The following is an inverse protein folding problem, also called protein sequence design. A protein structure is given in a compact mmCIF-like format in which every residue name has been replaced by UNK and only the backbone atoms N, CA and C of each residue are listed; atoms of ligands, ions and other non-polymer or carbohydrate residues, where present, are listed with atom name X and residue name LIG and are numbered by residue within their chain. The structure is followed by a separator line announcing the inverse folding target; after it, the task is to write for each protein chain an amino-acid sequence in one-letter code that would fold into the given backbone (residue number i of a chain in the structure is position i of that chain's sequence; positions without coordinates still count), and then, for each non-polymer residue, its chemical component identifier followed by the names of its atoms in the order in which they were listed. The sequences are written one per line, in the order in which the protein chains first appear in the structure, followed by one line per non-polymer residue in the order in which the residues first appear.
data_IF_914971307662
#
_entry.id   IF_914971307662
#
_cell.length_a   1.000
_cell.length_b   1.000
_cell.length_c   1.000
_cell.angle_alpha   90.00
_cell.angle_beta   90.00
_cell.angle_gamma   90.00
#
_symmetry.space_group_name_H-M   'P 1'
#
loop_
_entity.id
_entity.type
_entity.pdbx_description
1 polymer ?
#
# COMPACT_ATOMS: atom_id res chain seq x y z
N UNK A 1 -24.75 49.28 40.45
CA UNK A 1 -24.48 47.59 40.77
C UNK A 1 -24.68 46.90 39.61
N UNK A 2 -23.85 46.58 39.39
CA UNK A 2 -23.28 46.12 37.98
C UNK A 2 -22.96 44.70 37.69
N UNK A 3 -23.62 43.72 37.76
CA UNK A 3 -23.22 42.19 37.71
C UNK A 3 -22.50 41.92 36.33
N UNK A 4 -21.82 41.03 37.09
CA UNK A 4 -20.92 40.74 35.51
C UNK A 4 -21.89 39.32 34.83
N UNK A 5 -21.91 39.54 33.29
CA UNK A 5 -22.75 38.84 32.41
C UNK A 5 -22.29 37.43 32.05
N UNK A 6 -23.16 36.16 32.27
CA UNK A 6 -22.65 34.88 32.64
C UNK A 6 -22.33 34.39 31.11
N UNK A 7 -21.91 33.50 30.73
CA UNK A 7 -21.20 32.97 29.75
C UNK A 7 -22.10 31.79 29.00
N UNK A 8 -22.74 32.42 27.72
CA UNK A 8 -23.15 31.83 27.07
C UNK A 8 -22.26 30.52 26.83
N UNK A 9 -23.36 29.26 26.93
CA UNK A 9 -22.36 27.81 26.70
C UNK A 9 -22.52 27.45 25.22
N UNK A 10 -21.74 27.73 24.17
CA UNK A 10 -22.15 27.33 22.96
C UNK A 10 -21.60 25.70 22.47
N UNK A 11 -23.17 25.36 23.04
CA UNK A 11 -23.42 23.68 22.60
C UNK A 11 -22.76 23.08 20.59
N UNK A 12 -21.44 22.64 21.03
CA UNK A 12 -21.41 22.36 19.85
C UNK A 12 -21.64 20.91 19.55
N UNK A 13 -23.01 21.00 18.36
CA UNK A 13 -23.74 20.03 17.98
C UNK A 13 -22.54 19.30 17.34
N UNK A 14 -22.04 18.15 17.72
CA UNK A 14 -21.98 17.16 16.64
C UNK A 14 -22.67 16.77 15.37
N UNK A 15 -22.34 16.89 14.45
CA UNK A 15 -22.61 17.17 13.00
C UNK A 15 -22.20 15.81 12.78
N UNK A 16 -23.02 14.31 13.22
CA UNK A 16 -22.67 13.48 12.48
C UNK A 16 -23.15 13.49 10.80
N UNK A 17 -22.16 12.92 9.82
CA UNK A 17 -22.77 13.02 8.44
C UNK A 17 -23.61 12.15 8.32
N UNK A 18 -25.13 12.52 7.93
CA UNK A 18 -25.26 11.23 7.18
C UNK A 18 -25.39 11.54 5.89
N UNK A 19 -25.43 9.55 5.71
CA UNK A 19 -24.46 9.39 4.55
C UNK A 19 -26.10 9.23 3.66
N UNK A 20 -25.99 10.55 2.16
CA UNK A 20 -27.12 10.30 1.80
C UNK A 20 -28.12 9.14 1.33
N UNK A 21 -29.16 8.79 1.10
CA UNK A 21 -29.55 7.70 1.24
C UNK A 21 -30.08 7.22 -0.38
N UNK A 22 -28.92 7.81 -1.25
CA UNK A 22 -28.61 6.97 -2.51
C UNK A 22 -27.16 6.81 -2.98
N UNK A 23 -26.43 6.61 -2.16
CA UNK A 23 -25.33 6.50 -1.54
C UNK A 23 -25.35 4.65 -1.74
N UNK A 24 -25.76 3.75 -1.23
CA UNK A 24 -26.20 2.88 -1.21
C UNK A 24 -26.49 1.86 -2.45
N UNK A 25 -27.01 2.81 -3.21
CA UNK A 25 -28.24 2.55 -4.45
C UNK A 25 -26.80 2.45 -5.40
N UNK A 26 -26.20 3.43 -5.59
CA UNK A 26 -25.00 4.04 -6.68
C UNK A 26 -23.24 2.96 -6.93
N UNK A 27 -23.79 2.26 -5.61
CA UNK A 27 -22.39 1.61 -5.84
C UNK A 27 -22.75 0.07 -5.70
N UNK A 28 -24.22 -0.36 -5.95
CA UNK A 28 -24.59 -1.99 -6.36
C UNK A 28 -23.87 -2.74 -7.05
N UNK A 29 -23.57 -2.35 -8.13
CA UNK A 29 -22.77 -2.77 -9.51
C UNK A 29 -21.83 -3.38 -8.73
N UNK A 30 -21.25 -1.92 -8.27
CA UNK A 30 -19.35 -2.82 -7.62
C UNK A 30 -19.53 -3.36 -6.29
N UNK A 31 -20.38 -3.59 -5.67
CA UNK A 31 -20.47 -4.59 -4.69
C UNK A 31 -20.50 -5.84 -5.01
N UNK A 32 -21.94 -5.94 -6.29
CA UNK A 32 -21.67 -7.23 -6.93
C UNK A 32 -20.27 -7.85 -7.73
N UNK A 33 -19.70 -7.05 -8.27
CA UNK A 33 -18.40 -7.21 -8.92
C UNK A 33 -17.53 -7.44 -7.64
N UNK A 34 -16.89 -6.79 -6.92
CA UNK A 34 -16.36 -7.09 -5.65
C UNK A 34 -16.82 -8.14 -5.19
N UNK A 35 -17.80 -8.63 -4.92
CA UNK A 35 -18.50 -10.30 -4.07
C UNK A 35 -17.92 -11.51 -5.32
N UNK A 36 -18.18 -11.13 -6.50
CA UNK A 36 -17.48 -12.23 -7.72
C UNK A 36 -16.00 -12.46 -7.45
N UNK A 37 -15.41 -11.33 -7.62
CA UNK A 37 -13.86 -10.99 -7.07
C UNK A 37 -13.75 -12.10 -5.18
N UNK A 38 -14.30 -11.67 -4.70
CA UNK A 38 -13.89 -12.58 -3.33
C UNK A 38 -14.48 -13.69 -3.89
N UNK A 39 -15.47 -14.37 -3.94
CA UNK A 39 -16.36 -15.44 -4.37
C UNK A 39 -14.52 -16.16 -5.13
N UNK A 40 -14.09 -15.33 -6.66
CA UNK A 40 -13.07 -15.94 -7.08
C UNK A 40 -11.69 -16.43 -6.05
N UNK A 41 -11.48 -15.51 -5.39
CA UNK A 41 -10.20 -15.60 -4.66
C UNK A 41 -10.55 -16.53 -3.21
N UNK A 42 -12.04 -16.89 -2.74
CA UNK A 42 -12.32 -18.17 -2.00
C UNK A 42 -11.87 -19.28 -2.64
N UNK A 43 -12.49 -19.46 -3.61
CA UNK A 43 -12.15 -20.81 -4.58
C UNK A 43 -10.44 -20.94 -4.78
N UNK A 44 -9.82 -19.53 -5.32
CA UNK A 44 -8.66 -20.08 -5.65
C UNK A 44 -7.81 -20.39 -3.91
N UNK A 45 -8.20 -19.75 -3.02
CA UNK A 45 -7.62 -20.72 -1.59
C UNK A 45 -8.25 -21.60 -0.78
N UNK A 46 -9.17 -22.18 -1.39
CA UNK A 46 -9.58 -23.76 -1.41
C UNK A 46 -8.74 -24.67 -1.91
N UNK A 47 -9.29 -24.00 -3.55
CA UNK A 47 -8.67 -25.51 -4.45
C UNK A 47 -7.37 -25.47 -4.64
N UNK A 48 -6.53 -24.70 -4.03
CA UNK A 48 -5.25 -24.53 -4.14
C UNK A 48 -4.13 -24.09 -2.96
N UNK A 49 -2.80 -25.45 -2.72
CA UNK A 49 -2.23 -24.92 -1.71
C UNK A 49 -1.62 -23.18 -2.23
N UNK A 50 -0.84 -23.17 -0.98
CA UNK A 50 -0.23 -21.38 -1.11
C UNK A 50 1.47 -22.28 -2.07
N UNK A 51 1.72 -21.42 -3.24
CA UNK A 51 2.07 -21.57 -4.20
C UNK A 51 3.76 -20.82 -3.78
N UNK A 52 4.80 -21.84 -4.18
CA UNK A 52 6.14 -22.05 -4.15
C UNK A 52 6.83 -21.27 -5.48
N UNK A 53 7.89 -20.14 -5.25
CA UNK A 53 8.69 -20.23 -6.09
C UNK A 53 9.98 -20.08 -6.07
N UNK A 54 10.89 -19.98 -6.97
CA UNK A 54 12.38 -19.82 -6.46
C UNK A 54 12.88 -19.06 -5.00
N UNK A 55 12.34 -17.77 -5.08
CA UNK A 55 12.49 -16.71 -4.15
C UNK A 55 11.90 -17.10 -3.25
N UNK A 56 10.68 -18.02 -2.88
CA UNK A 56 9.96 -18.19 -1.69
C UNK A 56 10.78 -18.89 -0.27
N UNK A 57 11.76 -19.55 -1.03
CA UNK A 57 12.62 -19.96 0.33
C UNK A 57 13.40 -19.28 0.76
N UNK A 58 13.83 -18.35 0.09
CA UNK A 58 14.69 -16.64 0.49
C UNK A 58 13.80 -16.23 1.94
N UNK A 59 12.69 -15.68 0.96
CA UNK A 59 11.97 -14.62 1.89
C UNK A 59 11.17 -15.44 2.93
N UNK A 60 11.02 -16.82 2.67
CA UNK A 60 10.59 -17.22 4.07
C UNK A 60 11.73 -17.42 5.19
N UNK A 61 13.36 -17.98 4.84
CA UNK A 61 14.36 -17.89 5.49
C UNK A 61 14.63 -16.27 6.41
N UNK A 62 14.25 -15.28 5.72
CA UNK A 62 14.02 -13.98 6.59
C UNK A 62 13.34 -14.16 7.59
N UNK A 63 11.66 -14.45 6.91
CA UNK A 63 10.53 -14.24 7.55
C UNK A 63 10.81 -15.03 9.16
N UNK A 64 11.68 -16.58 9.08
CA UNK A 64 11.95 -16.93 10.37
C UNK A 64 13.12 -16.46 11.04
N UNK A 65 14.07 -15.89 10.52
CA UNK A 65 15.41 -15.73 11.54
C UNK A 65 15.81 -14.71 10.46
N UNK A 66 15.04 -13.11 10.74
CA UNK A 66 15.79 -12.45 10.03
C UNK A 66 16.85 -11.73 9.86
N UNK A 67 17.86 -11.79 8.63
CA UNK A 67 19.22 -11.18 8.43
C UNK A 67 19.03 -10.58 7.11
N UNK A 68 20.37 -9.54 7.11
CA UNK A 68 20.47 -8.87 5.88
C UNK A 68 20.99 -9.67 4.78
N UNK A 69 20.08 -9.60 3.85
CA UNK A 69 19.76 -10.93 2.69
C UNK A 69 20.73 -10.13 1.62
N UNK A 70 21.92 -10.78 1.18
CA UNK A 70 22.99 -10.09 -0.11
C UNK A 70 22.35 -9.57 -1.64
N UNK A 71 21.54 -10.16 -1.36
CA UNK A 71 20.67 -10.02 -3.45
C UNK A 71 19.34 -8.92 -3.01
N UNK A 72 18.55 -9.15 -2.12
CA UNK A 72 17.61 -9.09 -2.22
C UNK A 72 17.32 -7.81 -0.94
N UNK A 73 16.42 -6.64 -0.79
CA UNK A 73 15.69 -6.16 0.15
C UNK A 73 14.75 -7.30 1.10
N UNK A 74 14.68 -7.09 2.62
CA UNK A 74 14.36 -7.78 3.23
C UNK A 74 12.81 -7.90 3.79
N UNK A 75 11.98 -6.22 2.76
CA UNK A 75 10.41 -5.89 3.15
C UNK A 75 10.00 -6.87 3.29
N UNK A 76 9.75 -7.81 2.40
CA UNK A 76 8.81 -8.71 2.28
C UNK A 76 9.52 -9.87 3.02
N UNK A 77 10.64 -10.34 4.13
CA UNK A 77 10.91 -11.15 4.89
C UNK A 77 10.22 -10.60 6.13
N UNK A 78 10.49 -9.44 6.70
CA UNK A 78 9.50 -8.74 7.71
C UNK A 78 8.18 -8.71 7.71
N UNK A 79 7.76 -8.74 6.69
CA UNK A 79 6.00 -9.46 6.57
C UNK A 79 5.93 -10.55 6.53
N UNK A 80 6.71 -11.73 6.09
CA UNK A 80 6.62 -13.08 6.83
C UNK A 80 6.73 -12.84 8.46
N UNK A 81 7.68 -12.39 8.89
CA UNK A 81 8.21 -12.43 10.08
C UNK A 81 6.85 -11.55 11.21
N UNK A 82 6.39 -10.99 10.85
CA UNK A 82 5.08 -10.42 11.82
C UNK A 82 4.31 -11.19 11.66
N UNK A 83 3.76 -11.81 10.52
CA UNK A 83 3.15 -12.84 10.36
C UNK A 83 2.99 -14.00 11.14
N UNK A 84 4.33 -14.69 11.01
CA UNK A 84 4.86 -15.89 11.93
C UNK A 84 4.21 -16.07 12.84
N UNK A 85 3.87 -15.69 14.05
CA UNK A 85 3.20 -16.30 15.25
C UNK A 85 1.93 -16.75 14.53
N UNK A 86 1.70 -16.73 13.73
CA UNK A 86 0.26 -17.82 13.26
C UNK A 86 0.54 -18.89 12.36
N UNK A 87 1.55 -19.30 12.04
CA UNK A 87 2.61 -20.75 11.60
C UNK A 87 1.53 -21.09 10.87
N UNK A 88 1.27 -20.20 9.53
CA UNK A 88 0.17 -20.57 8.53
C UNK A 88 0.54 -19.59 7.55
N UNK A 89 1.20 -20.62 6.20
CA UNK A 89 0.90 -19.47 5.11
C UNK A 89 -0.30 -19.81 4.14
N UNK A 90 -1.84 -20.11 4.86
CA UNK A 90 -2.77 -20.08 4.20
C UNK A 90 -3.10 -18.65 4.34
N UNK A 91 -2.60 -17.88 5.70
CA UNK A 91 -2.98 -16.74 6.68
C UNK A 91 -2.16 -16.13 5.65
N UNK A 92 -1.25 -15.98 5.20
CA UNK A 92 -0.13 -15.26 4.52
C UNK A 92 -0.79 -15.33 2.99
N UNK A 93 -1.44 -15.94 1.91
CA UNK A 93 -1.82 -16.12 0.65
C UNK A 93 -3.41 -15.23 1.13
N UNK A 94 -3.92 -15.87 2.05
CA UNK A 94 -5.30 -14.94 2.54
C UNK A 94 -5.13 -13.52 2.55
N UNK A 95 -4.34 -13.02 3.43
CA UNK A 95 -3.54 -11.61 3.73
C UNK A 95 -3.32 -11.02 2.73
N UNK A 96 -2.66 -11.60 1.36
CA UNK A 96 -2.26 -11.30 -0.15
C UNK A 96 -3.79 -11.02 -0.82
N UNK A 97 -4.42 -12.05 -1.32
CA UNK A 97 -6.12 -11.86 -1.27
C UNK A 97 -6.58 -10.51 -1.43
N UNK A 98 -6.74 -10.06 -0.14
CA UNK A 98 -7.12 -9.64 0.77
C UNK A 98 -6.35 -8.07 0.30
N UNK A 99 -5.42 -7.72 -0.02
CA UNK A 99 -4.34 -6.75 -0.46
C UNK A 99 -4.68 -7.04 -1.95
N UNK A 100 -5.26 -7.67 -2.54
CA UNK A 100 -5.55 -7.97 -3.78
C UNK A 100 -6.77 -6.99 -4.25
N UNK A 101 -7.72 -7.61 -3.48
CA UNK A 101 -9.25 -6.85 -3.05
C UNK A 101 -9.04 -5.21 -2.99
N UNK A 102 -8.44 -4.78 -2.09
CA UNK A 102 -8.46 -3.66 -1.48
C UNK A 102 -7.46 -2.52 -2.54
N UNK A 103 -6.36 -3.30 -3.71
CA UNK A 103 -6.17 -2.54 -4.88
C UNK A 103 -7.20 -2.01 -5.63
N UNK A 104 -8.38 -3.14 -5.70
CA UNK A 104 -9.01 -2.97 -6.72
C UNK A 104 -10.50 -1.85 -6.30
N UNK A 105 -10.38 -2.20 -4.79
CA UNK A 105 -11.59 -0.89 -4.44
C UNK A 105 -10.90 0.45 -4.16
N UNK A 106 -9.38 0.58 -4.37
CA UNK A 106 -8.51 2.14 -3.99
C UNK A 106 -8.95 2.44 -5.73
N UNK A 107 -9.00 1.47 -6.40
CA UNK A 107 -8.77 2.03 -7.78
C UNK A 107 -10.33 2.34 -8.44
N UNK A 108 -11.26 1.57 -7.70
CA UNK A 108 -12.81 2.02 -7.81
C UNK A 108 -12.97 3.94 -7.81
N UNK A 109 -12.69 3.70 -5.63
CA UNK A 109 -12.52 4.62 -5.27
C UNK A 109 -11.93 6.16 -5.77
N UNK A 110 -11.04 5.66 -6.68
CA UNK A 110 -9.81 6.97 -7.13
C UNK A 110 -10.84 7.60 -8.55
N UNK A 111 -10.80 6.53 -9.06
CA UNK A 111 -12.10 6.74 -10.58
C UNK A 111 -13.59 7.46 -10.23
N UNK A 112 -14.04 6.89 -9.60
CA UNK A 112 -15.81 7.68 -8.95
C UNK A 112 -15.35 8.96 -8.34
N UNK A 113 -14.18 8.94 -7.32
CA UNK A 113 -13.81 10.83 -6.92
C UNK A 113 -13.41 11.45 -7.97
N UNK A 114 -12.39 11.15 -8.84
CA UNK A 114 -12.12 12.15 -10.37
C UNK A 114 -13.39 12.09 -10.98
N UNK A 115 -14.19 11.31 -11.57
CA UNK A 115 -14.81 11.45 -12.67
C UNK A 115 -16.23 11.37 -12.44
N UNK A 116 -16.53 11.02 -11.10
CA UNK A 116 -18.35 11.22 -10.65
C UNK A 116 -19.71 10.87 -10.74
N UNK A 117 -19.60 11.00 -12.14
CA UNK A 117 -21.10 10.36 -13.06
C UNK A 117 -20.54 8.94 -13.75
N UNK A 118 -19.86 8.35 -14.16
CA UNK A 118 -19.94 6.96 -14.82
C UNK A 118 -18.98 6.16 -13.83
N UNK A 119 -19.92 5.96 -12.76
CA UNK A 119 -19.37 5.03 -12.21
C UNK A 119 -19.29 3.28 -12.67
N UNK A 120 -19.79 3.24 -13.80
CA UNK A 120 -19.65 1.84 -14.82
C UNK A 120 -18.16 1.90 -15.23
N UNK A 121 -17.58 2.86 -15.62
CA UNK A 121 -16.07 3.22 -15.84
C UNK A 121 -15.41 2.86 -14.97
N UNK A 122 -15.40 3.34 -13.50
CA UNK A 122 -14.60 3.02 -12.09
C UNK A 122 -14.58 1.44 -12.26
N UNK A 123 -15.82 0.86 -12.53
CA UNK A 123 -15.99 -0.81 -12.43
C UNK A 123 -14.89 -1.36 -13.57
N UNK A 124 -14.65 -0.83 -14.65
CA UNK A 124 -14.30 -1.35 -15.35
C UNK A 124 -12.90 -1.35 -15.07
N UNK A 125 -12.28 0.06 -14.76
CA UNK A 125 -10.97 0.34 -14.30
C UNK A 125 -10.64 -0.45 -13.33
N UNK A 126 -10.97 -1.06 -12.52
CA UNK A 126 -11.08 -2.29 -11.52
C UNK A 126 -10.87 -3.32 -11.76
N UNK A 127 -12.06 -3.39 -12.70
CA UNK A 127 -11.91 -5.10 -13.23
C UNK A 127 -10.56 -6.02 -13.80
N UNK A 128 -9.18 -5.37 -13.83
CA UNK A 128 -8.15 -6.20 -14.66
C UNK A 128 -7.58 -6.47 -12.87
N UNK A 129 -7.99 -5.65 -12.20
CA UNK A 129 -7.21 -6.17 -10.66
C UNK A 129 -7.47 -6.91 -9.63
N UNK A 130 -9.29 -6.67 -9.83
CA UNK A 130 -10.11 -7.86 -9.64
C UNK A 130 -10.39 -9.32 -10.00
N UNK A 131 -10.08 -9.39 -11.44
CA UNK A 131 -10.42 -10.11 -12.27
C UNK A 131 -9.23 -11.14 -12.81
N UNK A 132 -8.29 -10.28 -13.38
CA UNK A 132 -7.02 -10.92 -14.26
C UNK A 132 -6.90 -12.65 -13.14
N UNK A 133 -6.50 -13.30 -13.84
CA UNK A 133 -5.65 -14.90 -13.61
C UNK A 133 -4.67 -14.33 -12.83
N UNK A 134 -3.73 -13.93 -13.35
CA UNK A 134 -2.10 -13.04 -13.23
C UNK A 134 -2.03 -12.87 -11.78
N UNK A 135 -2.91 -11.64 -11.84
CA UNK A 135 -3.01 -10.98 -10.07
C UNK A 135 -3.52 -12.34 -9.36
N UNK A 136 -4.67 -13.31 -9.68
CA UNK A 136 -4.56 -14.12 -8.29
C UNK A 136 -3.87 -14.86 -7.87
N UNK A 137 -2.89 -15.56 -9.50
CA UNK A 137 -2.07 -16.06 -9.51
C UNK A 137 -0.58 -15.67 -8.38
N UNK A 138 -0.64 -14.28 -8.60
CA UNK A 138 0.43 -13.82 -7.46
C UNK A 138 0.20 -13.41 -6.21
N UNK A 139 -1.03 -13.56 -5.84
CA UNK A 139 -1.92 -13.30 -4.65
C UNK A 139 -1.41 -15.01 -3.62
N UNK A 140 -1.75 -15.73 -4.80
CA UNK A 140 -1.55 -17.50 -4.25
C UNK A 140 0.22 -17.53 -4.09
N UNK A 141 0.96 -16.93 -4.72
CA UNK A 141 2.28 -17.23 -4.37
C UNK A 141 3.10 -16.01 -3.17
N UNK A 142 3.63 -17.34 -2.25
CA UNK A 142 4.33 -16.76 -1.14
C UNK A 142 5.80 -15.63 -1.72
N UNK A 143 5.11 -14.44 -2.36
CA UNK A 143 6.44 -13.75 -2.99
C UNK A 143 5.68 -11.93 -3.02
N UNK A 144 6.73 -11.01 -3.14
CA UNK A 144 6.95 -10.02 -2.84
C UNK A 144 6.25 -9.50 -3.84
N UNK A 145 5.33 -9.70 -4.23
CA UNK A 145 5.01 -8.58 -5.99
C UNK A 145 3.63 -8.22 -5.21
N UNK A 146 2.89 -8.56 -4.59
CA UNK A 146 1.24 -8.16 -3.91
C UNK A 146 1.67 -7.21 -2.92
N UNK A 147 2.40 -7.52 -1.75
CA UNK A 147 3.12 -6.53 -1.01
C UNK A 147 3.13 -5.72 -1.70
N UNK A 148 4.32 -5.48 -3.11
CA UNK A 148 5.17 -4.28 -3.43
C UNK A 148 3.95 -3.60 -4.32
N UNK A 149 3.19 -4.30 -4.53
CA UNK A 149 2.13 -3.54 -5.47
C UNK A 149 0.86 -2.84 -4.95
N UNK A 150 0.74 -3.32 -3.68
CA UNK A 150 -0.18 -2.90 -2.45
C UNK A 150 0.23 -1.71 -2.17
N UNK A 151 1.41 -1.30 -1.64
CA UNK A 151 2.07 -0.47 -0.99
C UNK A 151 2.13 0.85 -1.90
N UNK A 152 2.87 0.45 -2.94
CA UNK A 152 2.77 1.44 -4.13
C UNK A 152 1.18 1.86 -4.75
N UNK A 153 0.47 0.79 -4.78
CA UNK A 153 -0.83 1.54 -4.98
C UNK A 153 -1.33 2.22 -3.99
N UNK A 154 -0.94 2.25 -2.49
CA UNK A 154 -1.55 2.59 -1.78
C UNK A 154 -1.07 4.09 -1.58
N UNK A 155 0.26 4.09 -1.95
CA UNK A 155 1.27 5.59 -2.03
C UNK A 155 0.65 6.46 -3.15
N UNK A 156 -0.31 6.24 -4.22
CA UNK A 156 -0.28 7.06 -5.54
C UNK A 156 -2.02 6.89 -4.66
N UNK A 157 -2.94 6.00 -4.24
CA UNK A 157 -4.09 6.45 -3.93
C UNK A 157 -3.97 7.74 -2.79
N UNK A 158 -3.11 7.87 -2.02
CA UNK A 158 -2.88 8.93 -0.83
C UNK A 158 -2.58 9.82 -1.58
N UNK A 159 -1.59 10.05 -2.36
CA UNK A 159 -1.07 11.20 -3.42
C UNK A 159 -1.83 11.77 -3.84
N UNK A 160 -3.12 11.08 -4.94
CA UNK A 160 -4.35 11.37 -5.74
C UNK A 160 -5.17 11.90 -4.90
N UNK A 161 -5.46 11.25 -3.35
CA UNK A 161 -6.83 11.34 -3.31
C UNK A 161 -7.46 12.73 -3.19
N UNK A 162 -6.64 14.14 -2.97
CA UNK A 162 -6.59 15.43 -3.09
C UNK A 162 -6.22 15.80 -3.77
N UNK A 163 -7.08 17.04 -4.07
CA UNK A 163 -6.56 17.70 -5.85
C UNK A 163 -5.53 18.66 -5.43
N UNK A 164 -5.60 18.84 -4.05
CA UNK A 164 -3.91 19.73 -3.40
C UNK A 164 -3.15 19.40 -2.62
N UNK A 165 -2.17 17.96 -2.81
CA UNK A 165 -1.74 17.60 -2.03
C UNK A 165 -1.10 18.41 -1.01
N UNK A 166 -1.41 17.52 0.04
CA UNK A 166 -0.86 18.21 1.54
C UNK A 166 0.29 17.64 2.20
N UNK A 167 0.96 18.02 2.87
CA UNK A 167 2.16 17.58 3.63
C UNK A 167 2.20 15.83 4.17
N UNK A 168 1.24 15.83 4.60
CA UNK A 168 0.23 14.82 5.55
C UNK A 168 0.70 13.74 4.53
N UNK A 169 -0.36 13.71 3.40
CA UNK A 169 -0.72 12.75 2.45
C UNK A 169 0.60 12.42 1.81
N UNK A 170 1.57 13.47 1.53
CA UNK A 170 2.93 13.43 1.05
C UNK A 170 3.84 12.28 1.92
N UNK A 171 3.87 12.73 3.03
CA UNK A 171 4.49 11.76 4.17
C UNK A 171 4.23 10.20 4.14
N UNK A 172 2.91 10.24 3.93
CA UNK A 172 2.53 8.96 3.90
C UNK A 172 2.56 8.08 2.97
N UNK A 173 2.24 9.00 1.53
CA UNK A 173 3.02 8.06 0.75
C UNK A 173 4.73 7.96 0.23
N UNK A 174 5.41 8.51 1.05
CA UNK A 174 6.99 9.01 0.58
C UNK A 174 7.18 7.29 1.88
N UNK A 175 6.66 7.21 3.06
CA UNK A 175 6.84 6.03 3.59
C UNK A 175 6.38 4.70 3.02
N UNK A 176 5.28 4.85 2.25
CA UNK A 176 4.35 3.77 1.21
C UNK A 176 5.65 3.24 0.65
N UNK A 177 6.06 4.22 -0.57
CA UNK A 177 7.20 3.88 -1.37
C UNK A 177 8.69 3.85 -0.72
N UNK A 178 8.70 4.00 0.17
CA UNK A 178 9.82 3.73 0.96
C UNK A 178 10.01 2.21 1.53
N UNK A 179 8.69 1.42 1.94
CA UNK A 179 8.58 0.46 2.00
C UNK A 179 8.32 -0.49 0.93
N UNK A 180 7.83 -0.05 0.14
CA UNK A 180 8.02 -0.91 -1.16
C UNK A 180 8.98 -1.09 -2.00
N UNK A 181 9.93 0.09 -2.10
CA UNK A 181 11.25 -0.09 -2.48
C UNK A 181 12.51 -1.01 -1.17
N UNK A 182 12.25 -1.15 -0.04
CA UNK A 182 12.38 -1.95 0.86
C UNK A 182 11.54 -3.55 0.53
N UNK A 183 10.66 -4.08 0.23
CA UNK A 183 10.36 -5.10 -0.76
C UNK A 183 10.67 -5.31 -2.00
N UNK A 184 11.14 -4.28 -2.97
CA UNK A 184 11.94 -4.67 -4.12
C UNK A 184 12.59 -3.38 -4.42
N UNK A 185 13.37 -3.47 -4.68
CA UNK A 185 14.69 -2.38 -5.36
C UNK A 185 14.12 -1.73 -6.61
N UNK A 186 12.99 -2.10 -6.81
CA UNK A 186 12.33 -1.46 -8.53
C UNK A 186 11.57 -0.27 -7.66
N UNK A 187 11.08 -0.74 -6.43
CA UNK A 187 10.21 0.82 -6.24
C UNK A 187 10.94 1.91 -5.91
N UNK A 188 12.82 1.70 -5.49
CA UNK A 188 13.36 2.86 -5.14
C UNK A 188 12.93 4.22 -6.34
N UNK A 189 13.00 3.98 -7.22
CA UNK A 189 12.50 4.77 -8.81
C UNK A 189 11.45 5.49 -8.44
N UNK A 190 10.21 5.41 -7.47
CA UNK A 190 9.19 5.35 -7.71
C UNK A 190 8.94 6.72 -6.54
N UNK A 191 10.00 6.75 -5.60
CA UNK A 191 9.71 7.75 -4.76
C UNK A 191 10.95 8.85 -5.15
N UNK A 192 11.57 9.01 -6.28
CA UNK A 192 12.04 10.13 -7.01
C UNK A 192 10.77 10.37 -8.01
N UNK A 193 10.15 9.58 -8.67
CA UNK A 193 8.92 9.93 -9.50
C UNK A 193 8.05 10.85 -8.47
N UNK A 194 7.60 10.48 -7.17
CA UNK A 194 6.89 11.18 -6.79
C UNK A 194 7.12 12.69 -5.72
N UNK A 195 8.63 12.56 -5.87
CA UNK A 195 9.50 14.01 -5.77
C UNK A 195 8.83 14.74 -6.75
N UNK A 196 9.76 13.72 -7.84
CA UNK A 196 9.32 14.71 -9.41
C UNK A 196 7.46 15.33 -9.63
N UNK A 197 6.93 14.57 -9.05
CA UNK A 197 5.93 14.83 -9.18
C UNK A 197 5.10 16.21 -8.09
N UNK A 198 5.47 15.77 -7.08
CA UNK A 198 5.25 16.86 -6.14
C UNK A 198 5.98 18.56 -6.39
N UNK A 199 6.93 18.23 -7.31
CA UNK A 199 7.52 19.88 -7.69
C UNK A 199 6.60 19.99 -9.04
N UNK A 200 6.49 19.45 -9.63
CA UNK A 200 5.27 19.58 -10.80
C UNK A 200 4.33 20.20 -10.38
N UNK A 201 3.88 19.56 -9.42
CA UNK A 201 2.32 20.01 -8.86
C UNK A 201 2.73 21.37 -7.73
N UNK A 202 3.65 22.01 -7.92
CA UNK A 202 4.09 23.33 -6.96
C UNK A 202 3.87 22.75 -5.68
N UNK A 203 4.10 21.89 -4.97
CA UNK A 203 3.50 21.46 -3.77
C UNK A 203 4.50 22.40 -2.62
N UNK A 204 4.97 23.00 -2.80
CA UNK A 204 6.03 23.70 -1.66
C UNK A 204 7.30 23.56 -1.51
N UNK A 205 8.19 23.59 -1.18
CA UNK A 205 9.20 23.52 -0.41
C UNK A 205 9.20 22.62 1.19
N UNK A 206 8.37 23.07 1.42
CA UNK A 206 8.04 21.98 2.29
C UNK A 206 7.73 20.45 2.65
N UNK A 207 6.84 20.34 1.51
CA UNK A 207 5.93 19.72 1.54
C UNK A 207 7.25 18.22 0.64
N UNK A 208 7.70 18.98 0.08
CA UNK A 208 8.96 18.46 -0.97
C UNK A 208 9.38 17.29 0.05
N UNK A 209 10.58 18.41 1.60
CA UNK A 209 11.37 18.28 2.06
C UNK A 209 10.88 16.99 3.00
N UNK A 210 9.60 17.19 3.49
CA UNK A 210 8.69 16.17 4.57
C UNK A 210 8.98 14.98 3.75
N UNK A 211 8.21 14.73 2.48
CA UNK A 211 7.87 13.81 1.61
C UNK A 211 9.64 12.68 1.45
N UNK A 212 10.70 13.88 1.22
CA UNK A 212 12.04 13.26 1.24
C UNK A 212 12.95 12.84 2.03
N UNK A 213 12.59 13.66 3.50
CA UNK A 213 13.01 12.62 4.44
C UNK A 213 12.14 11.77 4.99
N UNK A 214 10.81 11.86 5.18
CA UNK A 214 9.68 10.42 5.54
C UNK A 214 10.22 9.21 4.52
N UNK A 215 10.76 9.33 3.07
CA UNK A 215 11.04 8.44 2.11
C UNK A 215 12.23 7.97 2.80
N UNK A 216 12.92 8.98 2.98
CA UNK A 216 14.64 8.35 3.65
C UNK A 216 14.64 7.74 4.65
N UNK A 217 13.77 8.30 5.85
CA UNK A 217 14.00 7.69 6.85
C UNK A 217 13.41 5.97 7.34
N UNK A 218 12.35 5.10 6.50
CA UNK A 218 12.49 3.83 6.44
C UNK A 218 14.22 3.51 5.77
N UNK A 219 14.36 3.40 4.65
CA UNK A 219 15.75 3.42 3.60
C UNK A 219 16.79 3.43 4.58
N UNK A 220 17.05 4.43 5.24
CA UNK A 220 18.17 5.03 6.35
C UNK A 220 18.23 3.67 7.38
N UNK A 221 17.53 3.76 7.95
CA UNK A 221 17.07 3.24 9.16
C UNK A 221 17.39 0.75 8.54
N UNK A 222 17.02 0.93 7.25
CA UNK A 222 17.40 -0.39 6.64
C UNK A 222 18.60 -0.71 6.42
N UNK A 223 19.51 0.50 6.15
CA UNK A 223 20.83 0.51 5.56
C UNK A 223 21.52 0.81 6.77
N UNK A 224 21.44 1.36 7.89
CA UNK A 224 21.69 1.15 8.86
C UNK A 224 22.21 -0.23 9.63
N UNK A 225 21.04 -0.64 9.67
CA UNK A 225 20.61 -2.11 10.24
C UNK A 225 21.10 -3.28 9.10
N UNK A 226 21.78 -2.53 8.15
CA UNK A 226 22.62 -3.83 6.77
C UNK A 226 23.82 -3.42 7.15
N UNK A 227 24.42 -2.07 7.57
CA UNK A 227 25.93 -1.93 7.81
C UNK A 227 26.13 -2.19 9.03
N UNK A 228 25.22 -2.41 10.15
CA UNK A 228 25.54 -2.92 11.47
C UNK A 228 25.85 -4.76 11.68
N UNK A 229 25.47 -5.32 10.11
CA UNK A 229 25.41 -6.57 10.05
C UNK A 229 26.21 -7.22 9.09
N UNK A 230 26.76 -6.19 7.61
CA UNK A 230 27.55 -6.98 6.71
C UNK A 230 29.21 -5.68 7.04
N UNK A 231 28.74 -4.51 7.48
CA UNK A 231 30.42 -3.79 7.91
C UNK A 231 30.14 -2.40 6.56
N UNK A 232 28.94 -2.49 5.99
CA UNK A 232 28.95 -1.67 4.24
C UNK A 232 27.35 -0.64 4.53
N UNK A 233 27.23 0.27 4.16
CA UNK A 233 26.28 1.26 4.26
C UNK A 233 25.72 1.03 2.96
N UNK A 234 24.91 -0.18 2.70
CA UNK A 234 24.18 -0.15 1.44
C UNK A 234 22.55 -1.37 1.65
N UNK A 235 21.57 -1.44 0.94
CA UNK A 235 20.73 -1.83 1.05
C UNK A 235 20.55 -3.34 0.40
N UNK A 236 21.58 -3.64 -0.11
CA UNK A 236 21.83 -4.96 -0.80
C UNK A 236 23.95 -4.76 -0.99
N UNK A 237 23.77 -6.00 -1.46
CA UNK A 237 25.54 -6.62 -1.88
C UNK A 237 25.96 -6.31 -2.98
N UNK A 238 24.78 -5.49 -3.74
CA UNK A 238 24.35 -5.94 -5.03
C UNK A 238 25.16 -4.61 -5.73
N UNK A 239 26.06 -4.66 -6.18
CA UNK A 239 26.60 -3.13 -6.77
C UNK A 239 26.13 -3.38 -8.15
N UNK A 240 25.15 -2.40 -8.64
CA UNK A 240 23.94 -2.93 -10.02
C UNK A 240 25.31 -3.19 -11.14
N UNK A 241 24.71 -4.64 -11.56
CA UNK A 241 24.27 -5.04 -12.64
C UNK A 241 23.81 -6.77 -12.46
N UNK A 242 22.61 -7.37 -12.39
CA UNK A 242 22.40 -8.70 -13.06
C UNK A 242 21.43 -8.38 -14.14
N UNK A 243 22.50 -8.50 -15.24
CA UNK A 243 21.79 -8.36 -16.89
C UNK A 243 22.86 -9.87 -17.28
#
# INVERSE_FOLDING_TARGET
MSGPAEPSSVERRVVVGRVPAGWWGSHRGFACVLAAAVLLRVVALVAFPPLWFNDSFDYTRIGLHPFPHPLRPDGYGFFLWFLRPFRSFVLVVAVQHLMGLAMGVMVYALVCRRYGRARWVACLAAAPVLFDAYQVQLEQLVMSDVLFMFLGLSAVTVALWRRKPTWRAGIVSGVLLALAGLTRTVGLPLVVLLVVFLLVRRAGRRTVVAVAGAAALPVAAYALWFQSATGHFAITNVDGVFL
#
